data_IF_895406549120
#
_entry.id   IF_895406549120
#
_cell.length_a   1.000
_cell.length_b   1.000
_cell.length_c   1.000
_cell.angle_alpha   90.00
_cell.angle_beta   90.00
_cell.angle_gamma   90.00
#
_symmetry.space_group_name_H-M   'P 1'
#
loop_
_entity.id
_entity.type
_entity.pdbx_description
1 polymer ?
#
# COMPACT_ATOMS: atom_id res chain seq x y z
N UNK A 1 6.53 -6.84 12.51
CA UNK A 1 5.56 -5.70 12.60
C UNK A 1 4.54 -6.07 11.81
N UNK A 2 2.79 -5.78 12.34
CA UNK A 2 2.03 -5.62 11.38
C UNK A 2 1.63 -4.95 10.84
N UNK A 3 1.23 -4.89 9.14
CA UNK A 3 0.96 -3.66 8.46
C UNK A 3 -0.29 -3.46 7.63
N UNK A 4 -0.90 -2.91 8.05
CA UNK A 4 -2.93 -2.95 7.68
C UNK A 4 -2.93 -1.50 6.57
N UNK A 5 -2.94 -2.04 5.62
CA UNK A 5 -3.09 -1.14 4.08
C UNK A 5 -4.44 -1.64 3.33
N UNK A 6 -4.96 -0.47 2.81
CA UNK A 6 -6.70 -0.67 1.76
C UNK A 6 -5.81 -1.74 0.99
N UNK A 7 -6.86 -2.69 0.58
CA UNK A 7 -7.00 -3.68 -0.57
C UNK A 7 -6.05 -3.09 -1.51
N UNK A 8 -5.30 -4.13 -2.23
CA UNK A 8 -4.49 -3.71 -3.71
C UNK A 8 -3.78 -4.72 -4.64
N UNK A 9 -4.22 -4.89 -5.85
CA UNK A 9 -3.59 -5.78 -6.28
C UNK A 9 -2.05 -5.29 -7.04
N UNK A 10 -1.27 -5.98 -7.50
CA UNK A 10 0.17 -5.08 -8.04
C UNK A 10 0.31 -4.01 -8.95
N UNK A 11 -1.06 -4.34 -9.88
CA UNK A 11 -1.36 -3.89 -11.28
C UNK A 11 -2.42 -3.03 -11.46
N UNK A 12 -2.57 -1.81 -11.60
CA UNK A 12 -3.96 -0.94 -11.80
C UNK A 12 -4.75 -1.50 -12.64
N UNK A 13 -4.87 -2.12 -13.36
CA UNK A 13 -6.15 -3.10 -14.28
C UNK A 13 -6.52 -4.54 -13.58
N UNK A 14 -5.58 -4.80 -12.35
CA UNK A 14 -6.54 -5.67 -11.18
C UNK A 14 -7.16 -5.08 -10.37
N UNK A 15 -7.47 -3.88 -10.43
CA UNK A 15 -7.73 -3.13 -9.55
C UNK A 15 -9.12 -2.41 -9.78
N UNK A 16 -9.72 -2.53 -11.25
CA UNK A 16 -10.96 -1.74 -11.19
C UNK A 16 -12.43 -2.18 -10.58
N UNK A 17 -12.32 -1.53 -9.18
CA UNK A 17 -13.89 -2.02 -8.73
C UNK A 17 -13.95 -0.50 -8.41
N UNK A 18 -15.24 -0.21 -7.98
CA UNK A 18 -15.87 1.13 -7.41
C UNK A 18 -15.01 1.34 -5.92
N UNK A 19 -14.42 0.47 -5.85
CA UNK A 19 -13.88 0.72 -3.92
C UNK A 19 -12.45 1.20 -4.35
N UNK A 20 -11.92 0.41 -5.26
CA UNK A 20 -10.35 0.89 -5.40
C UNK A 20 -10.37 2.31 -6.27
N UNK A 21 -11.50 2.54 -7.02
CA UNK A 21 -11.85 3.91 -7.25
C UNK A 21 -11.97 5.22 -6.29
N UNK A 22 -12.86 4.93 -5.62
CA UNK A 22 -12.35 5.58 -4.42
C UNK A 22 -11.23 6.04 -3.60
N UNK A 23 -10.43 5.06 -3.51
CA UNK A 23 -9.11 4.92 -2.89
C UNK A 23 -8.39 5.40 -3.49
N UNK A 24 -8.35 5.15 -4.53
CA UNK A 24 -7.07 6.12 -5.96
C UNK A 24 -7.60 7.15 -5.50
N UNK A 25 -8.73 7.96 -5.99
CA UNK A 25 -9.13 9.32 -6.00
C UNK A 25 -8.67 9.63 -4.96
N UNK A 26 -8.95 9.33 -3.59
CA UNK A 26 -9.00 9.94 -2.48
C UNK A 26 -7.78 10.24 -1.64
N UNK A 27 -6.65 9.10 -1.82
CA UNK A 27 -5.57 8.99 -1.91
C UNK A 27 -4.50 9.71 -2.73
N UNK A 28 -4.58 10.22 -4.00
CA UNK A 28 -4.01 11.02 -4.30
C UNK A 28 -4.15 12.13 -4.22
N UNK A 29 -5.68 12.70 -3.73
CA UNK A 29 -5.68 14.19 -3.72
C UNK A 29 -5.67 14.70 -1.80
N UNK A 30 -5.84 13.84 -1.12
CA UNK A 30 -5.73 13.62 0.30
C UNK A 30 -4.46 12.86 0.56
N UNK A 31 -3.79 11.91 1.09
CA UNK A 31 -2.72 10.98 1.45
C UNK A 31 -1.38 12.20 0.57
N UNK A 32 -1.62 11.51 -0.95
CA UNK A 32 -0.44 11.53 -1.81
C UNK A 32 0.08 13.15 -1.38
N UNK A 33 -1.20 14.13 -1.52
CA UNK A 33 -0.99 15.59 -2.06
C UNK A 33 -0.13 16.13 -0.06
N UNK A 34 -0.66 15.79 0.70
CA UNK A 34 -0.08 15.89 1.83
C UNK A 34 1.41 15.19 2.15
N UNK A 35 1.56 13.90 1.68
CA UNK A 35 3.09 13.80 1.38
C UNK A 35 4.11 14.51 0.69
N UNK A 36 3.07 14.74 -0.14
CA UNK A 36 4.34 15.61 -1.69
C UNK A 36 4.15 16.98 -0.53
N UNK A 37 3.50 17.38 -0.24
CA UNK A 37 3.86 19.14 0.39
C UNK A 37 4.63 18.75 2.06
N UNK A 38 4.70 17.68 2.56
CA UNK A 38 5.46 17.53 3.33
C UNK A 38 7.22 17.28 2.63
N UNK A 39 7.49 17.62 1.80
CA UNK A 39 8.71 17.08 1.31
C UNK A 39 8.95 15.55 0.71
N UNK A 40 8.13 14.88 0.95
CA UNK A 40 7.89 12.88 0.65
C UNK A 40 8.00 13.03 -0.88
N UNK A 41 9.61 11.91 -0.68
CA UNK A 41 9.74 11.56 -2.30
C UNK A 41 9.41 10.42 -2.65
N UNK A 42 8.50 8.78 -1.97
CA UNK A 42 8.15 8.16 -1.76
C UNK A 42 7.07 8.30 -1.89
N UNK A 43 6.10 8.71 -2.47
CA UNK A 43 4.97 8.50 -2.18
C UNK A 43 3.79 7.78 -2.74
N UNK A 44 3.62 6.55 -2.26
CA UNK A 44 2.74 5.10 -2.51
C UNK A 44 1.37 5.34 -2.50
N UNK A 45 0.63 6.03 -2.27
CA UNK A 45 -0.84 6.28 -1.41
C UNK A 45 -1.09 4.89 -1.13
N UNK A 46 -2.76 4.80 -0.85
CA UNK A 46 -3.40 4.04 -0.43
C UNK A 46 -2.81 2.59 -1.11
N UNK A 47 -3.46 2.95 -2.52
CA UNK A 47 -2.92 1.29 -3.84
C UNK A 47 -1.86 1.18 -4.48
N UNK A 48 -1.01 0.61 -3.01
CA UNK A 48 0.69 0.44 -3.41
C UNK A 48 0.75 -0.78 -3.74
N UNK A 49 -0.05 -1.78 -3.59
CA UNK A 49 -0.41 -3.25 -3.85
C UNK A 49 0.90 -4.24 -3.00
N UNK A 50 1.09 -5.43 -2.60
CA UNK A 50 1.89 -5.47 -1.93
C UNK A 50 3.16 -6.10 -2.62
N UNK A 51 3.46 -6.17 -3.63
CA UNK A 51 4.80 -6.21 -4.26
C UNK A 51 5.60 -5.53 -3.41
N UNK A 52 5.02 -3.93 -4.12
CA UNK A 52 5.31 -2.27 -3.83
C UNK A 52 6.38 -2.55 -2.39
N UNK A 53 5.00 -2.66 -1.67
CA UNK A 53 4.76 -3.00 0.24
C UNK A 53 6.64 -3.34 0.24
N UNK A 54 6.34 -5.07 0.13
CA UNK A 54 7.39 -5.89 0.64
C UNK A 54 8.87 -5.29 0.12
N UNK A 55 9.00 -4.64 -1.19
CA UNK A 55 9.96 -3.92 -1.85
C UNK A 55 10.49 -2.43 -0.40
N UNK A 56 9.67 -2.04 0.14
CA UNK A 56 10.09 -1.35 1.11
C UNK A 56 10.60 -1.91 2.47
N UNK A 57 9.84 -2.96 2.91
CA UNK A 57 10.16 -3.52 3.95
C UNK A 57 11.58 -4.17 3.13
N UNK A 58 12.05 -4.79 2.14
CA UNK A 58 13.27 -5.26 2.23
C UNK A 58 14.31 -4.28 2.83
N UNK A 59 14.17 -2.60 1.87
CA UNK A 59 15.05 -1.88 1.74
C UNK A 59 15.42 -1.45 3.32
N UNK A 60 14.40 -1.62 4.17
CA UNK A 60 14.92 -1.27 5.14
C UNK A 60 15.04 -2.31 6.22
N UNK A 61 15.42 -3.70 5.59
CA UNK A 61 16.39 -4.44 6.24
C UNK A 61 15.89 -5.84 6.89
N UNK A 62 14.52 -5.65 6.49
CA UNK A 62 13.15 -6.69 7.34
C UNK A 62 13.52 -7.87 6.14
N UNK A 63 13.84 -9.39 6.58
CA UNK A 63 14.36 -10.41 5.50
C UNK A 63 12.97 -11.10 5.44
N UNK A 64 11.81 -11.30 6.37
CA UNK A 64 10.53 -12.02 5.99
C UNK A 64 9.69 -10.89 6.19
N UNK A 65 8.64 -11.30 4.90
CA UNK A 65 7.52 -10.33 4.65
C UNK A 65 6.29 -11.26 4.01
N UNK A 66 5.15 -11.62 4.69
CA UNK A 66 4.22 -12.44 3.88
C UNK A 66 2.94 -11.91 3.91
N UNK A 67 1.50 -11.99 3.17
CA UNK A 67 0.36 -11.71 3.62
C UNK A 67 -0.04 -12.67 4.90
N UNK A 68 -0.36 -11.96 5.87
CA UNK A 68 -0.82 -12.85 7.08
C UNK A 68 -2.85 -12.97 6.95
N UNK A 69 -3.40 -12.23 6.45
CA UNK A 69 -4.84 -11.96 6.12
C UNK A 69 -4.98 -11.14 5.01
N UNK A 70 -6.11 -11.48 4.65
CA UNK A 70 -7.15 -10.39 3.77
C UNK A 70 -8.60 -10.20 3.79
N UNK A 71 -9.09 -9.35 3.20
CA UNK A 71 -10.23 -8.99 3.63
C UNK A 71 -10.63 -8.18 1.96
N UNK A 72 -11.85 -8.01 1.59
CA UNK A 72 -12.15 -7.09 0.47
C UNK A 72 -12.10 -6.08 0.56
N UNK A 73 -11.31 -5.00 1.56
CA UNK A 73 -11.04 -3.90 2.22
C UNK A 73 -9.57 -3.82 2.36
N UNK A 74 -8.52 -4.77 3.02
CA UNK A 74 -7.38 -4.58 3.67
C UNK A 74 -6.54 -5.68 3.13
N UNK A 75 -5.49 -5.50 3.32
CA UNK A 75 -4.32 -6.17 3.13
C UNK A 75 -3.51 -6.31 4.41
N UNK A 76 -3.72 -7.60 5.34
CA UNK A 76 -2.61 -7.56 6.63
C UNK A 76 -1.51 -8.37 6.15
N UNK A 77 -0.52 -7.71 6.26
CA UNK A 77 0.60 -7.99 6.01
C UNK A 77 2.19 -8.25 7.49
N UNK A 78 2.48 -8.93 8.12
CA UNK A 78 3.37 -9.36 8.59
C UNK A 78 5.20 -9.48 8.00
N UNK A 79 5.86 -8.77 8.73
CA UNK A 79 7.48 -8.30 8.40
C UNK A 79 7.75 -8.90 9.41
N UNK A 80 9.40 -9.49 9.77
CA UNK A 80 9.87 -9.56 10.62
C UNK A 80 11.64 -8.92 10.07
N UNK A 81 11.88 -8.93 11.11
CA UNK A 81 13.72 -8.53 10.56
C UNK A 81 14.36 -10.25 10.84
#
# INVERSE_FOLDING_TARGET
VVLVEPFANDRVEDNISPVARMYYAASTTICCAHAIADGGRMVLGAQAGEARLAGVFRKAGFTRFRRAMETPFNLILEARL
#
